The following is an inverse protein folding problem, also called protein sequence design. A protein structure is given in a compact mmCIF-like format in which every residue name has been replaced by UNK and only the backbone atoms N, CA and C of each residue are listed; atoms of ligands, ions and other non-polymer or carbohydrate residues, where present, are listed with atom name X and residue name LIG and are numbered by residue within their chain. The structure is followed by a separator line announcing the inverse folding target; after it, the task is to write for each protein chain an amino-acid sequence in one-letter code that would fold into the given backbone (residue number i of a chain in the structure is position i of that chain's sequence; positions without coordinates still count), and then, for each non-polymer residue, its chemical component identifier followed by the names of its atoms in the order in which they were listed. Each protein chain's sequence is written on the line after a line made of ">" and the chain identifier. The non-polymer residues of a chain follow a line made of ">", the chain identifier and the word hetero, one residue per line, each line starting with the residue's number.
data_IF_265476070682
#
_entry.id   IF_265476070682
#
_cell.length_a   1.000
_cell.length_b   1.000
_cell.length_c   1.000
_cell.angle_alpha   90.00
_cell.angle_beta   90.00
_cell.angle_gamma   90.00
#
_symmetry.space_group_name_H-M   'P 1'
#
loop_
_entity.id
_entity.type
_entity.pdbx_description
1 polymer ?
#
# COMPACT_ATOMS: atom_id res chain seq x y z
N UNK A 1 46.18 41.39 -6.58
CA UNK A 1 44.92 41.08 -6.12
C UNK A 1 43.69 41.29 -6.72
N UNK A 2 43.23 42.12 -7.91
CA UNK A 2 42.20 42.23 -8.69
C UNK A 2 41.71 41.04 -9.08
N UNK A 3 43.35 40.03 -9.87
CA UNK A 3 42.78 38.74 -10.63
C UNK A 3 42.11 37.48 -9.48
N UNK A 4 42.62 37.55 -8.78
CA UNK A 4 42.29 36.87 -7.43
C UNK A 4 40.84 37.04 -6.64
N UNK A 5 40.43 38.16 -6.85
CA UNK A 5 38.95 38.15 -6.53
C UNK A 5 37.75 38.07 -8.06
N UNK A 6 38.15 38.62 -9.37
CA UNK A 6 37.97 37.56 -10.34
C UNK A 6 37.84 36.81 -10.24
N UNK A 7 38.61 35.31 -10.29
CA UNK A 7 38.33 34.17 -10.21
C UNK A 7 37.45 33.53 -9.07
N UNK A 8 37.75 34.06 -8.23
CA UNK A 8 36.19 34.17 -6.80
C UNK A 8 35.02 34.37 -7.18
N UNK A 9 35.06 35.51 -8.25
CA UNK A 9 33.49 35.90 -8.48
C UNK A 9 33.07 34.87 -9.61
N UNK A 10 34.15 34.24 -9.98
CA UNK A 10 33.37 33.17 -11.27
C UNK A 10 33.33 32.10 -10.66
N UNK A 11 33.90 31.88 -9.87
CA UNK A 11 33.28 30.23 -8.66
C UNK A 11 32.27 30.67 -8.10
N UNK A 12 31.61 31.65 -8.01
CA UNK A 12 30.59 31.97 -6.87
C UNK A 12 29.47 31.83 -7.93
N UNK A 13 29.76 32.70 -9.38
CA UNK A 13 28.59 32.96 -10.19
C UNK A 13 28.40 31.53 -11.02
N UNK A 14 29.43 30.71 -10.80
CA UNK A 14 28.88 28.97 -11.59
C UNK A 14 28.53 28.47 -10.37
N UNK A 15 28.94 28.35 -9.55
CA UNK A 15 28.25 27.75 -7.92
C UNK A 15 26.68 27.96 -8.15
N UNK A 16 26.13 29.58 -7.62
CA UNK A 16 25.04 29.64 -8.11
C UNK A 16 24.32 29.40 -8.74
N UNK A 17 24.69 29.48 -10.37
CA UNK A 17 24.39 29.22 -11.52
C UNK A 17 23.67 27.89 -11.42
N UNK A 18 24.29 26.61 -11.30
CA UNK A 18 24.32 25.11 -11.22
C UNK A 18 23.77 25.19 -9.93
N UNK A 19 23.44 25.95 -8.89
CA UNK A 19 22.64 25.35 -7.99
C UNK A 19 21.30 25.82 -8.41
N UNK A 20 20.44 27.05 -9.22
CA UNK A 20 19.56 27.78 -9.96
C UNK A 20 19.08 26.49 -10.76
N UNK A 21 19.97 26.07 -11.17
CA UNK A 21 19.81 24.95 -12.75
C UNK A 21 18.90 23.74 -11.85
N UNK A 22 20.08 23.58 -10.92
CA UNK A 22 19.73 22.18 -9.96
C UNK A 22 18.04 22.16 -9.38
N UNK A 23 18.20 23.41 -8.75
CA UNK A 23 16.54 23.63 -8.61
C UNK A 23 15.71 23.71 -9.38
N UNK A 24 15.86 24.67 -10.85
CA UNK A 24 14.64 24.14 -11.93
C UNK A 24 14.60 22.65 -12.04
N UNK A 25 15.53 22.11 -12.66
CA UNK A 25 15.40 21.15 -13.01
C UNK A 25 14.78 20.00 -12.57
N UNK A 26 14.98 20.45 -10.91
CA UNK A 26 14.10 19.45 -9.96
C UNK A 26 12.90 19.56 -9.57
N UNK A 27 12.48 21.04 -9.93
CA UNK A 27 11.11 21.56 -9.51
C UNK A 27 10.57 20.57 -11.08
N UNK A 28 11.13 20.42 -12.38
CA UNK A 28 10.65 20.02 -13.76
C UNK A 28 10.22 19.22 -13.72
N UNK A 29 11.18 18.10 -12.77
CA UNK A 29 11.37 16.84 -12.72
C UNK A 29 10.26 16.37 -11.83
N UNK A 30 9.81 16.99 -10.66
CA UNK A 30 8.83 16.40 -9.69
C UNK A 30 7.56 16.41 -10.17
N UNK A 31 7.33 18.08 -11.12
CA UNK A 31 5.50 17.50 -11.74
C UNK A 31 5.75 16.46 -12.77
N UNK A 32 6.36 15.42 -12.92
CA UNK A 32 5.88 14.37 -13.84
C UNK A 32 6.56 13.09 -12.87
N UNK A 33 6.71 13.08 -11.16
CA UNK A 33 6.71 11.57 -10.67
C UNK A 33 5.38 10.98 -11.31
N UNK A 34 5.03 9.94 -11.65
CA UNK A 34 4.35 8.88 -12.01
C UNK A 34 3.63 8.18 -10.81
N UNK A 35 2.39 8.41 -10.38
CA UNK A 35 1.72 7.86 -9.48
C UNK A 35 2.22 6.45 -8.79
N UNK A 36 2.88 6.15 -8.02
CA UNK A 36 2.82 4.78 -7.97
C UNK A 36 1.64 3.66 -7.21
N UNK A 37 1.32 3.19 -8.34
CA UNK A 37 -0.25 2.80 -8.53
C UNK A 37 -0.69 1.75 -7.17
N UNK A 38 0.42 0.29 -7.62
CA UNK A 38 0.55 -0.39 -6.65
C UNK A 38 1.83 -0.57 -6.10
N UNK A 39 2.49 -0.50 -4.97
CA UNK A 39 3.46 -0.75 -3.89
C UNK A 39 3.85 -2.36 -3.21
N UNK A 40 2.68 -2.92 -3.33
CA UNK A 40 2.93 -4.36 -2.85
C UNK A 40 1.23 -5.16 -2.67
N UNK A 41 1.91 -6.18 -2.00
CA UNK A 41 -0.05 -6.81 -1.61
C UNK A 41 0.10 -6.84 -0.40
N UNK A 42 -1.85 -6.36 0.02
CA UNK A 42 -1.62 -6.01 1.64
C UNK A 42 -2.57 -7.32 2.21
N UNK A 43 -3.39 -8.25 1.04
CA UNK A 43 -3.64 -9.20 1.48
C UNK A 43 -4.33 -9.82 0.55
N UNK A 44 -4.46 -11.18 1.23
CA UNK A 44 -5.44 -12.62 0.32
C UNK A 44 -6.78 -12.94 1.06
N UNK A 45 -7.69 -12.38 0.39
CA UNK A 45 -8.95 -12.96 0.71
C UNK A 45 -9.28 -13.65 0.60
N UNK A 46 -10.15 -14.92 0.84
CA UNK A 46 -10.98 -16.31 0.42
C UNK A 46 -11.85 -16.69 0.87
N UNK A 47 -12.61 -17.42 0.49
CA UNK A 47 -14.27 -17.76 1.36
C UNK A 47 -13.82 -19.66 1.58
N UNK A 48 -14.27 -19.56 2.46
CA UNK A 48 -14.83 -21.32 2.90
C UNK A 48 -15.77 -21.50 3.65
N UNK A 49 -16.05 -23.15 4.14
CA UNK A 49 -17.51 -22.90 4.89
C UNK A 49 -17.15 -22.70 6.35
N UNK A 50 -15.84 -23.40 6.54
CA UNK A 50 -15.60 -22.89 8.02
C UNK A 50 -14.71 -22.35 8.15
N UNK A 51 -14.68 -20.62 8.78
CA UNK A 51 -12.96 -20.25 8.57
C UNK A 51 -12.71 -20.23 10.12
N UNK A 52 -12.95 -20.47 10.99
CA UNK A 52 -12.81 -21.21 12.76
C UNK A 52 -11.62 -22.11 12.03
N UNK A 53 -12.59 -23.48 11.55
CA UNK A 53 -12.10 -24.63 11.50
C UNK A 53 -10.22 -24.22 10.42
N UNK A 54 -11.13 -23.59 9.20
CA UNK A 54 -9.49 -23.27 8.30
C UNK A 54 -8.35 -22.61 8.98
N UNK A 55 -8.94 -21.74 9.88
CA UNK A 55 -7.78 -20.86 10.65
C UNK A 55 -6.71 -21.96 11.67
N UNK A 56 -7.40 -22.85 12.25
CA UNK A 56 -6.91 -24.06 13.30
C UNK A 56 -5.85 -25.11 12.54
N UNK A 57 -6.55 -25.71 11.11
CA UNK A 57 -5.52 -26.17 9.80
C UNK A 57 -4.32 -25.64 10.10
N UNK A 58 -4.44 -24.22 9.67
CA UNK A 58 -3.30 -23.26 8.99
C UNK A 58 -2.23 -23.51 9.94
N UNK A 59 -2.60 -23.11 11.37
CA UNK A 59 -2.18 -22.78 12.60
C UNK A 59 -1.56 -24.30 13.41
N UNK A 60 -1.93 -25.48 12.65
CA UNK A 60 -1.55 -26.52 13.39
C UNK A 60 -0.37 -27.11 12.39
N UNK A 61 -0.94 -26.99 11.25
CA UNK A 61 -0.36 -27.60 10.61
C UNK A 61 1.01 -26.95 9.66
N UNK A 62 0.80 -25.19 9.34
CA UNK A 62 2.09 -24.56 8.41
C UNK A 62 2.54 -23.46 9.65
N UNK A 63 2.02 -23.54 10.64
CA UNK A 63 2.75 -22.64 12.25
C UNK A 63 2.31 -21.39 11.71
N UNK A 64 0.42 -21.12 11.26
CA UNK A 64 0.49 -19.41 10.74
C UNK A 64 0.02 -19.50 12.63
N UNK A 65 0.53 -18.26 12.55
CA UNK A 65 0.05 -17.04 13.74
C UNK A 65 -1.41 -16.64 13.68
N UNK A 66 -2.75 -17.50 14.04
CA UNK A 66 -3.74 -16.83 13.14
C UNK A 66 -4.90 -16.58 14.55
N UNK A 67 -5.12 -14.94 14.70
CA UNK A 67 -6.67 -14.82 14.99
C UNK A 67 -7.68 -14.75 14.51
N UNK A 68 -8.72 -14.32 15.20
CA UNK A 68 -10.00 -14.00 14.19
C UNK A 68 -10.21 -13.54 12.85
N UNK A 69 -9.22 -12.60 12.81
CA UNK A 69 -8.74 -12.26 11.25
C UNK A 69 -8.43 -12.85 10.30
N UNK A 70 -7.54 -13.81 10.83
CA UNK A 70 -6.49 -14.48 9.86
C UNK A 70 -5.45 -14.87 10.19
N UNK A 71 -4.51 -14.59 9.64
CA UNK A 71 -2.87 -14.47 9.88
C UNK A 71 -2.42 -12.90 9.07
N UNK A 72 -1.40 -12.64 9.99
CA UNK A 72 -1.29 -11.27 9.55
C UNK A 72 0.52 -11.71 9.45
N UNK A 73 1.38 -11.53 7.95
CA UNK A 73 2.67 -11.95 7.68
C UNK A 73 3.69 -10.62 7.86
N UNK A 74 4.38 -10.33 8.17
CA UNK A 74 5.66 -8.66 8.83
C UNK A 74 6.72 -8.93 7.60
N UNK A 75 7.41 -8.21 7.10
CA UNK A 75 8.11 -8.35 5.93
C UNK A 75 8.81 -6.88 6.33
N UNK A 76 9.86 -7.01 5.36
CA UNK A 76 10.50 -4.95 5.20
C UNK A 76 10.29 -4.85 3.87
N UNK A 77 10.65 -3.64 3.75
CA UNK A 77 9.98 -2.91 2.49
C UNK A 77 11.58 -3.16 2.06
N UNK A 78 11.11 -3.04 0.69
CA UNK A 78 12.16 -3.08 -0.52
C UNK A 78 12.87 -2.11 -0.54
N UNK A 79 12.22 -1.10 -1.08
CA UNK A 79 12.76 0.35 -0.90
C UNK A 79 13.07 0.82 0.06
N UNK A 80 12.98 0.48 1.35
CA UNK A 80 13.64 0.51 2.63
C UNK A 80 13.40 -0.22 4.17
N UNK A 81 14.42 -0.54 3.75
CA UNK A 81 14.25 -1.74 5.20
C UNK A 81 14.10 -1.57 6.42
N UNK A 82 14.40 -0.31 6.47
CA UNK A 82 13.84 -0.04 8.01
C UNK A 82 12.40 -0.14 8.26
N UNK A 83 11.73 -0.11 6.85
CA UNK A 83 10.49 0.25 7.42
C UNK A 83 9.72 -1.01 7.20
N UNK A 84 8.79 -1.61 8.36
CA UNK A 84 8.00 -2.68 7.78
C UNK A 84 7.20 -2.80 7.16
N UNK A 85 6.27 -3.60 6.67
CA UNK A 85 5.22 -3.72 5.99
C UNK A 85 4.52 -5.51 6.20
N UNK A 86 2.98 -5.14 6.00
CA UNK A 86 2.20 -6.37 6.68
C UNK A 86 1.52 -7.04 5.49
N UNK A 87 1.10 -8.18 5.30
CA UNK A 87 0.25 -8.56 4.53
C UNK A 87 -0.81 -9.55 5.32
N UNK A 88 -1.93 -9.30 4.89
CA UNK A 88 -3.29 -10.26 5.73
C UNK A 88 -3.66 -11.41 5.01
N UNK A 89 -3.47 -12.51 5.65
CA UNK A 89 -4.46 -13.59 4.92
C UNK A 89 -5.41 -13.70 5.84
N UNK A 90 -6.81 -14.07 5.11
CA UNK A 90 -7.82 -13.77 6.01
C UNK A 90 -9.24 -15.20 4.98
N UNK A 91 -9.89 -16.04 5.66
CA UNK A 91 -10.21 -17.02 5.37
C UNK A 91 -11.77 -16.09 5.85
N UNK A 92 -13.22 -15.88 4.85
CA UNK A 92 -14.14 -15.29 4.99
C UNK A 92 -15.25 -16.83 5.18
N UNK A 93 -16.11 -16.26 5.39
CA UNK A 93 -17.27 -17.55 5.35
C UNK A 93 -17.52 -17.78 3.83
N UNK A 94 -18.58 -18.73 3.46
CA UNK A 94 -18.89 -18.76 1.18
C UNK A 94 -19.56 -17.71 1.49
N UNK A 95 -21.11 -17.66 2.56
CA UNK A 95 -22.00 -17.07 2.59
C UNK A 95 -22.10 -15.36 2.95
N UNK A 96 -20.89 -14.87 2.43
CA UNK A 96 -20.39 -13.70 2.97
C UNK A 96 -20.65 -12.86 1.72
N UNK A 97 -21.32 -11.85 1.59
CA UNK A 97 -21.76 -10.37 0.94
C UNK A 97 -20.13 -9.45 0.32
N UNK A 98 -19.02 -9.50 1.26
CA UNK A 98 -18.26 -8.73 1.20
C UNK A 98 -17.70 -8.98 -0.16
N UNK A 99 -17.44 -9.67 -1.09
CA UNK A 99 -16.80 -10.07 -2.22
C UNK A 99 -17.50 -9.50 -3.37
N UNK A 100 -18.85 -9.24 -2.90
CA UNK A 100 -19.82 -8.96 -3.87
C UNK A 100 -19.48 -7.73 -4.67
N UNK A 101 -19.48 -7.21 -5.90
CA UNK A 101 -20.39 -8.21 -6.91
C UNK A 101 -19.51 -8.63 -7.98
N UNK A 102 -17.68 -9.40 -7.64
CA UNK A 102 -17.39 -10.65 -7.72
C UNK A 102 -18.15 -11.30 -7.38
N UNK A 103 -18.09 -13.03 -8.42
CA UNK A 103 -18.75 -14.18 -8.20
C UNK A 103 -17.26 -14.97 -7.47
N UNK A 104 -15.85 -14.62 -7.57
CA UNK A 104 -14.57 -15.16 -6.98
C UNK A 104 -15.03 -15.83 -5.68
N UNK A 105 -14.32 -16.58 -5.51
CA UNK A 105 -13.97 -16.81 -4.02
C UNK A 105 -12.92 -16.37 -3.61
N UNK A 106 -12.28 -15.71 -4.14
CA UNK A 106 -10.92 -14.80 -4.07
C UNK A 106 -11.07 -13.08 -3.97
N UNK A 107 -10.32 -12.36 -2.95
CA UNK A 107 -10.18 -10.77 -3.67
C UNK A 107 -8.74 -10.53 -3.14
N UNK A 108 -8.23 -10.00 -3.76
CA UNK A 108 -6.85 -9.76 -3.37
C UNK A 108 -6.73 -8.03 -3.33
N UNK A 109 -6.10 -7.89 -1.89
CA UNK A 109 -6.27 -6.65 -1.57
C UNK A 109 -4.77 -5.75 -1.88
N UNK A 110 -4.80 -5.02 -2.61
CA UNK A 110 -3.20 -4.23 -2.85
C UNK A 110 -2.88 -3.12 -2.04
N UNK A 111 -1.35 -2.96 -2.04
CA UNK A 111 -1.15 -2.09 -1.09
C UNK A 111 -1.02 -1.08 -1.65
N UNK A 112 -1.24 0.68 -1.77
CA UNK A 112 -0.89 2.08 -2.47
C UNK A 112 -0.35 3.45 -1.82
N UNK A 113 -0.50 4.38 -2.52
CA UNK A 113 0.42 5.34 -1.82
C UNK A 113 -0.58 6.50 -1.59
N UNK A 114 -1.60 6.63 -2.17
CA UNK A 114 -2.53 8.07 -2.70
C UNK A 114 -3.66 7.20 -3.08
N UNK A 115 -5.02 6.65 -2.29
CA UNK A 115 -5.65 6.25 -2.68
C UNK A 115 -6.33 7.37 -3.16
N UNK A 116 -6.91 8.81 -2.90
CA UNK A 116 -7.50 10.01 -3.14
C UNK A 116 -6.87 10.33 -4.97
N UNK A 117 -5.88 10.20 -4.88
CA UNK A 117 -5.14 10.66 -6.30
C UNK A 117 -5.46 9.62 -7.47
N UNK A 118 -5.49 8.45 -6.35
CA UNK A 118 -5.38 6.63 -7.53
C UNK A 118 -6.84 6.47 -7.87
N UNK A 119 -7.76 6.78 -7.26
CA UNK A 119 -9.46 6.72 -7.74
C UNK A 119 -9.56 7.92 -9.03
N UNK A 120 -9.11 8.86 -8.39
CA UNK A 120 -9.21 10.47 -9.87
C UNK A 120 -8.59 9.87 -10.77
N UNK A 121 -7.49 9.16 -11.24
CA UNK A 121 -6.51 8.54 -12.20
C UNK A 121 -7.61 7.50 -12.52
N UNK A 122 -8.61 6.62 -11.41
CA UNK A 122 -8.87 5.36 -12.21
C UNK A 122 -10.45 5.65 -13.19
N UNK A 123 -11.12 6.81 -12.61
CA UNK A 123 -12.24 6.93 -12.63
C UNK A 123 -12.47 7.53 -14.11
N UNK A 124 -11.42 8.73 -14.41
CA UNK A 124 -11.16 8.98 -15.81
C UNK A 124 -10.79 8.23 -16.87
N UNK A 125 -9.64 6.65 -16.26
CA UNK A 125 -9.88 6.04 -17.48
C UNK A 125 -11.14 4.95 -17.35
N UNK A 126 -12.33 5.16 -16.59
CA UNK A 126 -13.60 4.33 -16.87
C UNK A 126 -13.62 2.92 -16.16
N UNK A 127 -12.43 3.03 -15.09
CA UNK A 127 -12.54 2.04 -13.50
C UNK A 127 -13.55 2.29 -12.99
N UNK A 128 -14.09 1.08 -12.78
CA UNK A 128 -15.27 1.05 -12.05
C UNK A 128 -15.03 1.07 -10.60
N UNK A 129 -15.59 1.90 -9.91
CA UNK A 129 -15.36 2.07 -8.57
C UNK A 129 -16.48 1.33 -7.55
N UNK A 130 -16.62 0.60 -6.49
CA UNK A 130 -17.52 -0.03 -6.20
C UNK A 130 -18.48 0.58 -4.81
N UNK A 131 -17.61 1.23 -4.43
CA UNK A 131 -17.78 1.93 -2.98
C UNK A 131 -16.78 2.73 -2.58
N UNK A 132 -17.05 3.73 -1.54
CA UNK A 132 -16.56 5.20 -0.98
C UNK A 132 -15.51 4.53 0.06
N UNK A 133 -14.23 5.70 -0.37
CA UNK A 133 -13.33 5.71 0.42
C UNK A 133 -13.56 5.21 2.50
N UNK A 134 -12.99 4.42 2.75
CA UNK A 134 -13.51 4.20 4.41
C UNK A 134 -12.22 4.73 4.68
N UNK A 135 -11.90 5.85 5.98
CA UNK A 135 -10.92 5.80 6.55
C UNK A 135 -10.48 5.00 8.41
N UNK A 136 -9.53 4.74 8.38
CA UNK A 136 -9.20 4.46 10.10
C UNK A 136 -7.76 4.52 10.36
N UNK A 137 -7.63 4.23 11.26
CA UNK A 137 -6.08 4.96 12.01
C UNK A 137 -4.97 4.22 11.06
N UNK A 138 -4.95 2.93 10.81
CA UNK A 138 -4.51 2.44 10.37
C UNK A 138 -4.27 2.49 8.54
N UNK A 139 -5.56 2.92 8.05
CA UNK A 139 -5.02 3.09 6.82
C UNK A 139 -6.54 3.35 6.16
N UNK A 140 -6.33 3.39 4.78
CA UNK A 140 -7.85 4.11 3.87
C UNK A 140 -8.21 2.81 2.81
N UNK A 141 -9.11 2.54 3.03
CA UNK A 141 -9.72 1.38 1.90
C UNK A 141 -11.02 1.59 0.88
N UNK A 142 -10.59 1.27 -0.71
CA UNK A 142 -11.48 1.48 -1.18
C UNK A 142 -11.41 0.04 -2.62
N UNK A 143 -12.72 -0.21 -3.21
CA UNK A 143 -12.97 -1.34 -3.51
C UNK A 143 -12.85 -0.77 -5.29
N UNK A 144 -12.47 -1.83 -6.45
CA UNK A 144 -12.37 -1.45 -7.74
C UNK A 144 -13.32 -2.82 -8.24
N UNK A 145 -13.53 -2.63 -9.85
CA UNK A 145 -13.70 -3.95 -10.56
C UNK A 145 -12.18 -3.86 -11.35
N UNK A 146 -11.57 -4.97 -11.99
CA UNK A 146 -10.62 -5.09 -12.88
C UNK A 146 -11.43 -5.54 -14.15
N UNK A 147 -10.96 -5.72 -15.68
CA UNK A 147 -11.71 -5.86 -16.34
C UNK A 147 -12.47 -7.24 -16.47
N UNK A 148 -12.39 -8.07 -15.75
CA UNK A 148 -13.11 -9.25 -15.90
C UNK A 148 -14.48 -9.52 -14.34
N UNK A 149 -14.21 -7.73 -13.52
CA UNK A 149 -15.51 -7.89 -12.77
C UNK A 149 -14.93 -8.21 -11.52
N UNK A 150 -13.43 -8.75 -11.33
CA UNK A 150 -12.66 -9.41 -10.17
C UNK A 150 -12.78 -7.93 -9.19
N UNK A 151 -13.95 -7.81 -7.91
CA UNK A 151 -13.51 -7.18 -7.26
C UNK A 151 -12.13 -7.03 -6.51
N UNK A 152 -11.58 -6.25 -6.34
CA UNK A 152 -9.99 -6.10 -5.20
C UNK A 152 -10.29 -4.72 -4.67
N UNK A 153 -9.30 -4.98 -3.58
CA UNK A 153 -9.50 -3.99 -2.78
C UNK A 153 -8.14 -3.06 -2.58
N UNK A 154 -7.99 -1.69 -2.12
CA UNK A 154 -6.78 -0.99 -2.63
C UNK A 154 -6.73 -0.44 -1.32
N UNK A 155 -5.70 -0.74 -0.25
CA UNK A 155 -5.21 -0.36 0.83
C UNK A 155 -4.30 0.78 0.96
N UNK A 156 -4.70 1.93 1.23
CA UNK A 156 -3.33 3.30 1.65
C UNK A 156 -2.87 3.15 3.15
N UNK A 157 -1.48 1.96 2.95
CA UNK A 157 -1.18 1.43 4.84
C UNK A 157 -0.82 2.73 5.25
N UNK A 158 -0.99 2.75 7.02
CA UNK A 158 -0.65 3.16 7.96
C UNK A 158 0.34 2.21 8.44
N UNK A 159 1.24 1.90 8.33
CA UNK A 159 1.95 0.39 8.95
C UNK A 159 2.64 0.93 10.55
N UNK A 160 2.42 1.98 10.74
CA UNK A 160 3.19 2.47 12.46
C UNK A 160 1.53 2.20 12.93
N UNK A 161 0.21 2.75 12.76
CA UNK A 161 -0.34 2.45 13.39
C UNK A 161 -1.28 0.78 13.42
N UNK A 162 -1.42 0.27 12.05
CA UNK A 162 -1.48 -1.15 11.92
C UNK A 162 -0.82 -2.06 12.68
N UNK A 163 0.99 -1.67 13.17
CA UNK A 163 1.47 -2.47 14.11
C UNK A 163 1.05 -2.49 15.58
N UNK A 164 0.75 -1.36 15.70
CA UNK A 164 -0.12 -0.56 17.05
C UNK A 164 -1.12 -1.16 17.32
N UNK A 165 -2.03 -1.13 16.42
CA UNK A 165 -3.47 -2.21 16.39
C UNK A 165 -3.18 -3.56 16.90
N UNK A 166 -1.91 -4.27 15.92
CA UNK A 166 -1.76 -5.95 16.57
C UNK A 166 -1.35 -5.86 17.65
N UNK A 167 -0.32 -5.00 18.51
CA UNK A 167 -0.05 -4.53 19.79
C UNK A 167 -1.41 -4.86 20.65
N UNK A 168 -2.33 -3.88 20.65
CA UNK A 168 -3.29 -3.49 21.21
C UNK A 168 -3.92 -5.03 21.54
N UNK A 169 -4.27 -5.51 20.55
CA UNK A 169 -5.47 -6.94 20.55
C UNK A 169 -4.54 -7.80 20.76
N UNK A 170 -3.19 -7.83 21.10
CA UNK A 170 -2.32 -9.06 21.28
C UNK A 170 -2.30 -10.15 19.56
N UNK A 171 -2.29 -9.56 19.00
CA UNK A 171 -2.11 -10.44 17.75
C UNK A 171 -0.18 -10.38 17.42
N UNK A 172 -0.47 -11.86 17.29
CA UNK A 172 1.17 -12.06 16.47
C UNK A 172 1.21 -12.37 15.32
N UNK A 173 2.13 -11.66 14.81
CA UNK A 173 2.78 -12.06 13.16
C UNK A 173 3.52 -13.45 13.39
N UNK A 174 3.02 -13.63 11.82
CA UNK A 174 3.99 -14.58 11.11
C UNK A 174 5.28 -14.15 10.21
N UNK A 175 6.39 -14.70 11.05
CA UNK A 175 7.59 -14.07 9.77
C UNK A 175 8.48 -15.09 9.06
#
# INVERSE_FOLDING_TARGET
>A
MKKIILLFFAFAVTFVLGFAFKSVTTKSVNSQQSIKKVTGIGGIFFKCKDPKAMRAWYAAHLGLNTNEYGAVFEWRQGSDTSKKGFTQWSPFNEKTRYFEPSTKDFMINYRIENVETLIEELKKSGVTVVDTIESYEYGKFVHILDPEGNKIELWEPNDIEFEKLGEQIGAKTTK
#
